data_IF_421083411469
#
_entry.id   IF_421083411469
#
_cell.length_a   1.000
_cell.length_b   1.000
_cell.length_c   1.000
_cell.angle_alpha   90.00
_cell.angle_beta   90.00
_cell.angle_gamma   90.00
#
_symmetry.space_group_name_H-M   'P 1'
#
loop_
_entity.id
_entity.type
_entity.pdbx_description
1 polymer ?
#
# COMPACT_ATOMS: atom_id res chain seq x y z
N UNK A 1 -40.93 76.77 -6.75
CA UNK A 1 -41.07 75.81 -6.26
C UNK A 1 -40.08 74.67 -7.08
N UNK A 2 -38.91 74.24 -6.77
CA UNK A 2 -37.82 73.01 -7.58
C UNK A 2 -38.69 71.48 -6.33
N UNK A 3 -39.07 70.60 -7.60
CA UNK A 3 -39.46 69.39 -7.08
C UNK A 3 -37.41 68.32 -6.89
N UNK A 4 -37.28 68.37 -6.04
CA UNK A 4 -35.76 67.21 -5.95
C UNK A 4 -36.42 66.06 -5.96
N UNK A 5 -36.58 64.80 -7.29
CA UNK A 5 -36.51 63.63 -7.19
C UNK A 5 -35.38 63.18 -6.48
N UNK A 6 -35.69 62.33 -5.84
CA UNK A 6 -34.24 61.22 -5.23
C UNK A 6 -34.68 60.11 -6.14
N UNK A 7 -34.01 59.65 -6.72
CA UNK A 7 -33.61 58.44 -7.18
C UNK A 7 -33.34 57.60 -6.43
N UNK A 8 -33.53 56.49 -5.96
CA UNK A 8 -33.76 55.39 -4.61
C UNK A 8 -33.19 54.17 -6.10
N UNK A 9 -31.61 53.82 -6.35
CA UNK A 9 -30.45 52.98 -6.67
C UNK A 9 -31.33 51.77 -5.88
N UNK A 10 -31.24 50.22 -6.85
CA UNK A 10 -31.80 49.48 -6.31
C UNK A 10 -30.25 48.30 -5.55
N UNK A 11 -30.13 48.70 -4.33
CA UNK A 11 -28.93 47.70 -3.13
C UNK A 11 -29.00 46.77 -3.90
N UNK A 12 -28.04 45.95 -4.82
CA UNK A 12 -27.75 44.38 -5.44
C UNK A 12 -27.07 43.96 -4.22
N UNK A 13 -27.58 43.11 -3.27
CA UNK A 13 -26.84 42.21 -2.19
C UNK A 13 -26.41 41.16 -3.14
N UNK A 14 -24.89 41.29 -3.19
CA UNK A 14 -24.64 39.98 -4.43
C UNK A 14 -24.13 38.89 -2.45
N UNK A 15 -25.31 38.11 -2.90
CA UNK A 15 -24.94 36.67 -1.58
C UNK A 15 -23.44 35.99 -2.50
N UNK A 16 -22.62 36.06 -1.72
CA UNK A 16 -21.56 35.58 -1.60
C UNK A 16 -21.90 34.02 -1.22
N UNK A 17 -22.03 32.96 -2.16
CA UNK A 17 -21.88 31.89 -1.84
C UNK A 17 -20.89 31.14 -1.59
N UNK A 18 -20.45 30.64 -0.57
CA UNK A 18 -19.67 29.87 -0.37
C UNK A 18 -18.94 28.53 -1.14
N UNK A 19 -18.06 28.82 -2.00
CA UNK A 19 -17.51 27.57 -2.87
C UNK A 19 -17.45 26.38 -2.41
N UNK A 20 -17.60 25.65 -2.88
CA UNK A 20 -17.91 24.13 -2.28
C UNK A 20 -16.48 23.94 -1.95
N UNK A 21 -15.96 23.37 -0.93
CA UNK A 21 -15.32 22.57 -0.44
C UNK A 21 -15.16 21.21 -1.36
N UNK A 22 -14.29 21.09 -2.42
CA UNK A 22 -13.97 20.05 -3.21
C UNK A 22 -13.24 18.67 -1.71
N UNK A 23 -13.95 18.24 -0.71
CA UNK A 23 -13.13 16.93 -0.65
C UNK A 23 -12.39 16.29 -1.78
N UNK A 24 -11.54 15.81 -1.22
CA UNK A 24 -10.62 14.50 -2.32
C UNK A 24 -11.51 13.40 -2.20
N UNK A 25 -11.82 12.79 -3.16
CA UNK A 25 -12.75 11.72 -3.63
C UNK A 25 -11.79 10.63 -3.06
N UNK A 26 -12.57 9.64 -2.44
CA UNK A 26 -12.02 8.19 -2.59
C UNK A 26 -12.09 7.44 -3.41
N UNK A 27 -11.16 6.66 -3.88
CA UNK A 27 -11.05 6.04 -4.99
C UNK A 27 -10.70 4.42 -5.00
N UNK A 28 -10.90 3.74 -5.12
CA UNK A 28 -10.54 2.15 -5.27
C UNK A 28 -8.98 1.99 -6.10
N UNK A 29 -8.48 3.27 -6.68
CA UNK A 29 -7.56 2.95 -7.71
C UNK A 29 -6.96 4.35 -7.87
N UNK A 30 -5.74 5.01 -7.72
CA UNK A 30 -5.32 5.99 -9.03
C UNK A 30 -3.92 5.30 -9.85
N UNK A 31 -3.92 6.44 -10.42
CA UNK A 31 -3.06 6.28 -12.10
C UNK A 31 -2.46 7.94 -12.21
N UNK A 32 -0.88 7.80 -12.32
CA UNK A 32 0.02 9.00 -12.11
C UNK A 32 -0.53 9.90 -13.47
N UNK A 33 -0.83 8.89 -14.44
CA UNK A 33 -1.27 9.50 -15.57
C UNK A 33 -2.80 9.20 -16.26
N UNK A 34 -3.78 10.03 -16.45
CA UNK A 34 -5.36 9.39 -17.17
C UNK A 34 -6.03 9.31 -15.78
N UNK A 35 -6.72 8.21 -16.07
CA UNK A 35 -7.57 7.37 -15.21
C UNK A 35 -6.91 5.91 -15.35
N UNK A 36 -7.38 5.21 -14.23
CA UNK A 36 -7.38 3.58 -14.26
C UNK A 36 -8.20 2.93 -15.40
N UNK A 37 -7.38 2.06 -16.02
CA UNK A 37 -8.28 1.23 -17.11
C UNK A 37 -9.44 0.69 -16.65
N UNK A 38 -9.04 -0.27 -15.36
CA UNK A 38 -9.94 -1.18 -14.82
C UNK A 38 -11.02 -0.34 -13.86
N UNK A 39 -12.36 -0.78 -14.67
CA UNK A 39 -13.35 -0.28 -13.69
C UNK A 39 -13.13 -0.24 -12.33
N UNK A 40 -14.04 0.36 -11.21
CA UNK A 40 -14.03 -0.03 -9.79
C UNK A 40 -14.31 -1.37 -9.34
N UNK A 41 -15.24 -2.08 -10.39
CA UNK A 41 -16.16 -3.50 -10.22
C UNK A 41 -15.77 -4.47 -10.91
N UNK A 42 -14.02 -4.47 -11.07
CA UNK A 42 -13.48 -5.53 -12.38
C UNK A 42 -13.11 -7.07 -11.30
N UNK A 43 -13.21 -7.82 -12.12
CA UNK A 43 -13.34 -9.52 -11.56
C UNK A 43 -12.17 -9.90 -11.24
N UNK A 44 -11.29 -9.37 -12.00
CA UNK A 44 -9.57 -10.16 -12.03
C UNK A 44 -8.76 -8.96 -12.61
N UNK A 45 -7.31 -9.46 -12.54
CA UNK A 45 -6.65 -8.35 -13.33
C UNK A 45 -6.26 -9.21 -14.58
N UNK A 46 -6.73 -8.48 -16.27
CA UNK A 46 -6.55 -9.02 -17.49
C UNK A 46 -5.55 -9.99 -17.86
N UNK A 47 -4.71 -9.90 -17.16
CA UNK A 47 -3.45 -11.37 -17.40
C UNK A 47 -3.46 -12.19 -16.48
N UNK A 48 -4.75 -12.37 -15.26
CA UNK A 48 -4.78 -13.94 -14.47
C UNK A 48 -6.16 -13.95 -14.88
N UNK A 49 -6.43 -15.58 -15.04
CA UNK A 49 -7.27 -16.43 -14.85
C UNK A 49 -8.16 -17.12 -13.58
N UNK A 50 -9.08 -15.95 -13.67
CA UNK A 50 -9.98 -16.52 -11.94
C UNK A 50 -10.26 -17.91 -11.55
N UNK A 51 -10.59 -18.83 -13.00
CA UNK A 51 -11.06 -20.08 -12.81
C UNK A 51 -9.65 -20.90 -13.70
N UNK A 52 -8.12 -20.21 -12.48
CA UNK A 52 -6.86 -21.14 -12.83
C UNK A 52 -7.35 -22.35 -11.87
N UNK A 53 -7.18 -23.12 -12.08
CA UNK A 53 -6.97 -24.42 -10.95
C UNK A 53 -5.92 -24.12 -9.64
N UNK A 54 -6.07 -23.96 -8.73
CA UNK A 54 -4.95 -24.09 -7.71
C UNK A 54 -4.36 -25.60 -7.31
N UNK A 55 -3.40 -25.27 -6.65
CA UNK A 55 -2.33 -26.43 -6.25
C UNK A 55 -0.86 -26.68 -6.99
N UNK A 56 -0.20 -27.92 -6.92
CA UNK A 56 0.73 -27.99 -7.24
C UNK A 56 1.98 -26.74 -6.55
N UNK A 57 3.22 -27.44 -7.66
CA UNK A 57 4.42 -27.31 -6.94
C UNK A 57 5.30 -26.32 -7.77
N UNK A 58 5.84 -24.83 -7.53
CA UNK A 58 6.75 -24.42 -8.42
C UNK A 58 7.89 -24.36 -8.07
N UNK A 59 9.47 -24.96 -8.31
CA UNK A 59 10.69 -24.87 -8.24
C UNK A 59 11.46 -23.95 -9.16
N UNK A 60 11.58 -23.09 -7.93
CA UNK A 60 12.52 -22.05 -8.83
C UNK A 60 14.26 -22.04 -8.35
N UNK A 61 14.83 -22.28 -9.68
CA UNK A 61 16.28 -22.16 -9.35
C UNK A 61 16.72 -20.35 -8.93
N UNK A 62 17.91 -20.03 -8.26
CA UNK A 62 18.45 -19.01 -8.02
C UNK A 62 20.03 -19.42 -7.51
N UNK A 63 21.14 -18.69 -8.28
CA UNK A 63 22.73 -18.62 -7.60
C UNK A 63 22.90 -18.03 -6.58
N UNK A 64 23.62 -18.70 -5.54
CA UNK A 64 24.11 -17.95 -4.86
C UNK A 64 23.42 -18.41 -3.64
N UNK A 65 23.51 -17.86 -2.04
CA UNK A 65 22.99 -18.47 -0.87
C UNK A 65 22.65 -17.12 -0.43
N UNK A 66 21.92 -18.06 0.94
CA UNK A 66 21.24 -16.55 1.73
C UNK A 66 21.30 -16.63 3.58
N UNK A 67 21.05 -15.92 4.18
CA UNK A 67 21.63 -15.66 5.33
C UNK A 67 20.37 -15.01 5.93
N UNK A 68 19.43 -14.39 5.71
CA UNK A 68 18.27 -13.70 6.37
C UNK A 68 16.77 -13.84 5.26
N UNK A 69 15.87 -13.81 5.85
CA UNK A 69 14.44 -13.88 5.18
C UNK A 69 13.85 -12.66 4.73
N UNK A 70 14.91 -11.64 5.45
CA UNK A 70 13.90 -10.61 5.41
C UNK A 70 14.30 -9.29 4.52
N UNK A 71 13.41 -9.42 3.68
CA UNK A 71 14.53 -8.92 2.32
C UNK A 71 14.12 -6.94 2.03
N UNK A 72 14.05 -6.52 3.47
CA UNK A 72 13.91 -5.14 3.35
C UNK A 72 15.18 -4.23 4.22
N UNK A 73 16.27 -5.22 4.28
CA UNK A 73 17.09 -4.81 5.09
C UNK A 73 18.41 -4.39 3.89
N UNK A 74 19.97 -3.87 4.75
CA UNK A 74 21.08 -3.80 4.17
C UNK A 74 21.70 -5.16 4.20
N UNK A 75 22.08 -5.59 5.37
CA UNK A 75 22.52 -6.73 6.08
C UNK A 75 22.04 -7.66 5.81
N UNK A 76 22.94 -8.57 5.16
CA UNK A 76 22.52 -9.84 5.06
C UNK A 76 22.15 -10.05 3.42
N UNK A 77 22.19 -11.33 3.06
CA UNK A 77 21.61 -12.04 1.59
C UNK A 77 20.03 -12.81 1.74
N UNK A 78 19.17 -11.83 1.00
CA UNK A 78 17.65 -12.72 1.14
C UNK A 78 17.38 -12.53 -0.64
N UNK A 79 16.62 -13.69 -0.70
CA UNK A 79 15.82 -13.63 -1.74
C UNK A 79 15.02 -12.57 -1.89
N UNK A 80 15.57 -11.70 -3.13
CA UNK A 80 14.68 -10.65 -3.76
C UNK A 80 12.88 -11.27 -4.27
N UNK A 81 12.50 -12.44 -4.45
CA UNK A 81 11.47 -13.00 -4.63
C UNK A 81 10.44 -12.49 -3.06
N UNK A 82 11.02 -12.56 -1.97
CA UNK A 82 10.35 -12.68 -0.47
C UNK A 82 9.61 -11.04 -0.85
N UNK A 83 10.56 -10.30 -1.08
CA UNK A 83 9.29 -9.42 -1.61
C UNK A 83 8.18 -9.25 -1.81
N UNK A 84 7.85 -9.85 -3.00
CA UNK A 84 6.26 -9.80 -3.63
C UNK A 84 5.63 -11.26 -3.63
N UNK A 85 5.88 -11.98 -2.48
CA UNK A 85 5.44 -13.15 -2.16
C UNK A 85 5.03 -13.59 -0.37
N UNK A 86 6.07 -12.74 0.08
CA UNK A 86 5.24 -12.65 1.49
C UNK A 86 4.99 -11.56 1.84
N UNK A 87 5.01 -10.08 0.90
CA UNK A 87 4.78 -8.86 1.52
C UNK A 87 3.38 -8.07 0.80
N UNK A 88 2.52 -7.66 1.13
CA UNK A 88 1.38 -6.89 0.83
C UNK A 88 2.13 -4.97 1.07
N UNK A 89 1.48 -4.53 -0.14
CA UNK A 89 1.79 -2.96 0.18
C UNK A 89 0.34 -2.18 0.02
N UNK A 90 -0.50 -1.60 0.53
CA UNK A 90 -1.14 -0.58 0.66
C UNK A 90 -2.06 -0.99 -0.47
N UNK A 91 -1.67 -0.33 -2.05
CA UNK A 91 -2.07 -0.53 -3.15
C UNK A 91 -1.30 -1.37 -4.05
N UNK A 92 -1.75 -2.51 -4.79
CA UNK A 92 -0.77 -3.47 -5.78
C UNK A 92 -0.88 -2.56 -6.87
N UNK A 93 0.39 -3.07 -8.00
CA UNK A 93 0.36 -2.42 -9.12
C UNK A 93 -0.10 -3.36 -9.96
N UNK A 94 -0.75 -3.03 -11.12
CA UNK A 94 -0.56 -3.95 -12.52
C UNK A 94 0.44 -4.08 -13.59
N UNK A 95 0.50 -4.72 -13.94
CA UNK A 95 1.97 -5.21 -15.25
C UNK A 95 1.17 -4.50 -16.17
N UNK A 96 0.23 -4.49 -16.96
CA UNK A 96 -0.16 -3.75 -17.87
C UNK A 96 -0.64 -2.20 -18.02
N UNK A 97 -0.78 -1.65 -16.01
CA UNK A 97 -0.55 -0.56 -16.03
C UNK A 97 0.58 -0.15 -15.07
N UNK A 98 1.84 -0.10 -15.59
CA UNK A 98 2.89 -0.10 -14.97
C UNK A 98 2.72 1.67 -13.87
N UNK A 99 1.95 2.52 -13.83
CA UNK A 99 1.89 3.53 -13.76
C UNK A 99 0.09 4.01 -12.97
N UNK A 100 -0.18 2.77 -12.09
CA UNK A 100 -1.51 2.76 -12.10
C UNK A 100 -1.38 1.53 -10.91
N UNK A 101 -1.94 2.11 -9.59
CA UNK A 101 -2.19 1.25 -8.51
C UNK A 101 -3.50 1.25 -8.01
N UNK A 102 -4.37 0.06 -7.66
CA UNK A 102 -5.61 -0.94 -7.32
C UNK A 102 -5.19 -1.06 -5.98
N UNK A 103 -6.29 -1.05 -5.18
CA UNK A 103 -6.65 -1.16 -3.45
C UNK A 103 -6.19 -2.55 -3.63
N UNK A 104 -5.44 -2.98 -2.54
CA UNK A 104 -5.04 -4.35 -2.22
C UNK A 104 -5.43 -3.84 -0.26
N UNK A 105 -4.26 -3.99 0.92
CA UNK A 105 -4.88 -3.30 1.62
C UNK A 105 -5.14 -2.28 2.18
N UNK A 106 -4.95 -1.08 1.23
CA UNK A 106 -6.66 -0.15 1.41
C UNK A 106 -7.13 -0.59 0.31
N UNK A 107 -8.59 -0.17 0.83
CA UNK A 107 -9.69 -0.24 0.23
C UNK A 107 -9.95 0.91 -1.09
N UNK A 108 -9.50 2.21 -0.33
CA UNK A 108 -9.48 3.98 -0.77
C UNK A 108 -8.35 4.37 -0.71
N UNK A 109 -7.78 4.77 -1.82
CA UNK A 109 -6.86 6.45 -1.78
C UNK A 109 -7.67 7.89 -2.01
N UNK A 110 -7.33 8.49 -1.09
CA UNK A 110 -7.60 9.94 -1.61
C UNK A 110 -6.11 10.65 -1.70
N UNK A 111 -5.88 11.69 -2.85
CA UNK A 111 -5.32 12.51 -2.66
C UNK A 111 -5.22 14.21 -3.01
N UNK A 112 -4.47 14.76 -2.02
CA UNK A 112 -4.68 16.14 -2.01
C UNK A 112 -4.77 16.71 -3.65
N UNK A 113 -5.51 17.98 -3.91
CA UNK A 113 -5.92 18.54 -5.24
C UNK A 113 -4.33 18.97 -5.94
N UNK A 114 -3.38 19.38 -4.91
CA UNK A 114 -1.92 19.77 -5.45
C UNK A 114 -1.05 18.45 -5.23
N UNK A 115 -1.56 17.58 -4.55
CA UNK A 115 -1.22 16.10 -4.63
C UNK A 115 0.30 16.55 -3.54
N UNK A 116 0.05 17.18 -1.96
CA UNK A 116 0.41 17.83 -1.41
C UNK A 116 0.65 16.57 -0.12
N UNK A 117 -0.73 15.83 0.08
CA UNK A 117 -1.11 14.42 0.37
C UNK A 117 -1.75 13.76 0.16
N UNK A 118 -1.43 12.49 0.44
CA UNK A 118 -2.30 11.14 0.35
C UNK A 118 -2.88 10.38 1.50
N UNK A 119 -4.01 10.01 1.58
CA UNK A 119 -4.64 9.07 2.72
C UNK A 119 -5.11 7.81 2.01
N UNK A 120 -5.08 6.67 2.84
CA UNK A 120 -5.27 5.62 2.71
C UNK A 120 -6.53 4.74 3.43
N UNK A 121 -7.48 4.27 3.27
CA UNK A 121 -8.19 3.82 4.17
C UNK A 121 -8.36 2.25 4.32
N UNK A 122 -7.79 1.41 5.44
CA UNK A 122 -7.45 0.40 5.40
C UNK A 122 -8.53 -0.90 5.39
N UNK A 123 -8.56 -1.96 4.50
CA UNK A 123 -9.71 -2.74 4.77
C UNK A 123 -10.34 -2.91 6.16
N UNK A 124 -11.26 -3.13 6.18
CA UNK A 124 -11.50 -3.93 7.63
C UNK A 124 -11.35 -5.60 8.22
N UNK A 125 -11.03 -6.07 6.21
CA UNK A 125 -10.85 -7.56 6.69
C UNK A 125 -9.13 -8.14 6.30
N UNK A 126 -8.21 -6.91 6.17
CA UNK A 126 -7.18 -6.94 5.92
C UNK A 126 -6.40 -7.74 7.66
N UNK A 127 -5.53 -8.63 7.38
CA UNK A 127 -5.09 -9.35 8.63
C UNK A 127 -3.54 -10.32 8.08
N UNK A 128 -2.81 -10.21 9.20
CA UNK A 128 -1.34 -10.77 9.19
C UNK A 128 -1.57 -12.67 9.22
N UNK A 129 -0.78 -12.98 8.96
CA UNK A 129 -0.73 -14.51 8.79
C UNK A 129 -1.00 -14.96 9.88
N UNK A 130 -1.03 -14.27 10.81
CA UNK A 130 -1.19 -14.97 12.33
C UNK A 130 -2.84 -14.42 12.78
N UNK A 131 -3.56 -14.29 11.75
CA UNK A 131 -5.06 -13.91 11.91
C UNK A 131 -5.31 -12.39 12.57
N UNK A 132 -3.68 -12.12 13.28
CA UNK A 132 -4.25 -10.28 14.10
C UNK A 132 -4.40 -9.52 12.49
N UNK A 133 -5.54 -7.96 13.16
CA UNK A 133 -5.78 -7.04 11.70
C UNK A 133 -4.69 -6.42 11.44
N UNK A 134 -4.60 -5.91 10.53
CA UNK A 134 -3.75 -4.90 9.75
C UNK A 134 -4.64 -3.67 10.42
N UNK A 135 -3.64 -2.48 11.26
CA UNK A 135 -3.27 -1.55 11.98
C UNK A 135 -2.46 -0.33 11.42
N UNK A 136 -3.47 0.93 11.42
CA UNK A 136 -2.62 2.36 11.07
C UNK A 136 -1.75 2.28 11.58
N UNK A 137 -1.12 2.02 13.20
CA UNK A 137 0.04 1.79 13.65
C UNK A 137 0.78 0.92 12.79
N UNK A 138 0.44 -0.24 12.71
CA UNK A 138 1.60 -0.87 11.31
C UNK A 138 1.86 -0.35 10.57
N UNK A 139 0.87 0.64 9.74
CA UNK A 139 1.41 1.36 8.66
C UNK A 139 2.20 2.51 9.05
N UNK A 140 2.23 3.29 9.81
CA UNK A 140 3.38 4.01 10.16
C UNK A 140 4.48 3.85 10.62
N UNK A 141 4.67 3.05 11.16
CA UNK A 141 5.66 2.07 12.23
C UNK A 141 6.64 1.64 10.39
N UNK A 142 5.78 1.07 10.00
CA UNK A 142 6.29 0.34 8.73
C UNK A 142 7.22 1.29 7.91
N UNK A 143 6.38 2.74 7.53
CA UNK A 143 7.06 3.61 6.97
C UNK A 143 7.92 4.21 7.65
N UNK A 144 8.53 4.55 8.68
CA UNK A 144 9.18 5.13 9.75
C UNK A 144 10.26 4.12 9.60
N UNK A 145 10.74 2.87 10.07
CA UNK A 145 11.09 1.29 10.23
C UNK A 145 12.07 1.22 8.59
N UNK A 146 11.18 1.59 7.80
CA UNK A 146 12.07 0.80 6.55
C UNK A 146 12.64 2.48 5.88
N UNK A 147 12.16 3.43 6.44
CA UNK A 147 13.17 4.71 5.94
C UNK A 147 14.14 5.04 6.76
N UNK A 148 14.19 4.45 7.82
CA UNK A 148 15.36 4.92 9.01
C UNK A 148 16.29 3.77 9.02
N UNK A 149 15.97 2.38 9.33
CA UNK A 149 16.33 1.28 9.09
C UNK A 149 16.79 0.32 8.34
N UNK A 150 15.32 0.40 7.49
CA UNK A 150 15.62 -0.67 6.25
C UNK A 150 16.73 -0.01 4.88
N UNK A 151 16.42 -1.15 3.75
CA UNK A 151 17.32 -0.57 2.32
C UNK A 151 17.20 0.68 1.71
N UNK A 152 18.28 1.54 1.44
CA UNK A 152 18.25 2.97 1.18
C UNK A 152 17.26 3.06 0.35
N UNK A 153 16.81 2.46 -0.53
CA UNK A 153 15.38 2.38 -1.52
C UNK A 153 14.17 2.97 -1.12
N UNK A 154 13.91 3.00 0.38
CA UNK A 154 12.84 3.20 1.10
C UNK A 154 13.55 4.72 1.89
N UNK A 155 14.30 5.10 2.26
CA UNK A 155 15.05 6.50 2.29
C UNK A 155 14.02 7.78 1.55
N UNK A 156 14.28 7.94 0.21
CA UNK A 156 13.89 8.69 -0.57
C UNK A 156 12.35 9.13 -0.28
N UNK A 157 11.78 8.31 -0.53
CA UNK A 157 9.93 8.30 -0.16
C UNK A 157 10.21 8.63 1.44
N UNK A 158 10.77 8.20 2.45
CA UNK A 158 10.41 8.37 3.78
C UNK A 158 11.09 9.83 4.05
N UNK A 159 12.20 10.61 3.66
CA UNK A 159 12.68 11.91 3.46
C UNK A 159 11.57 13.42 3.08
N UNK A 160 10.77 12.66 2.00
CA UNK A 160 9.89 13.40 1.37
C UNK A 160 8.14 13.24 2.16
N UNK A 161 8.37 12.65 2.94
CA UNK A 161 6.70 12.54 4.47
C UNK A 161 7.22 13.71 5.68
N UNK A 162 6.51 14.47 5.78
CA UNK A 162 6.70 15.57 6.75
C UNK A 162 5.35 15.01 7.89
N UNK A 163 4.53 14.53 7.25
CA UNK A 163 3.55 14.10 8.68
C UNK A 163 3.47 12.71 7.93
N UNK A 164 2.75 11.77 9.11
CA UNK A 164 2.78 10.58 9.11
C UNK A 164 1.87 10.04 10.09
N UNK A 165 -0.15 10.69 9.98
CA UNK A 165 -0.87 10.01 11.39
C UNK A 165 -2.20 9.49 10.94
N UNK A 166 -2.43 9.09 11.91
CA UNK A 166 -3.86 8.25 11.82
C UNK A 166 -5.01 9.48 11.62
N UNK A 167 -5.75 9.55 10.88
CA UNK A 167 -6.87 10.59 10.52
C UNK A 167 -7.93 10.02 11.00
N UNK A 168 -8.55 8.52 11.24
CA UNK A 168 -9.66 7.75 11.57
C UNK A 168 -8.91 6.34 11.73
N UNK A 169 -9.85 5.20 12.46
CA UNK A 169 -9.67 3.98 13.47
C UNK A 169 -9.02 3.05 11.79
N UNK A 170 -9.46 3.46 10.90
CA UNK A 170 -9.28 2.88 9.31
C UNK A 170 -7.36 3.54 8.45
N UNK A 171 -7.89 5.20 8.78
CA UNK A 171 -7.20 5.91 7.67
C UNK A 171 -6.08 6.78 8.16
N UNK A 172 -4.71 6.40 7.56
CA UNK A 172 -3.80 7.02 7.85
C UNK A 172 -3.61 8.36 6.85
N UNK A 173 -3.20 9.29 6.94
CA UNK A 173 -2.48 10.19 6.30
C UNK A 173 -1.39 11.07 6.18
N UNK A 174 -0.32 10.83 4.71
CA UNK A 174 0.98 11.55 4.85
C UNK A 174 0.84 12.53 3.97
N UNK A 175 1.32 13.57 5.05
CA UNK A 175 1.90 14.72 3.76
C UNK A 175 3.15 15.17 3.82
N UNK A 176 3.48 15.39 2.55
CA UNK A 176 4.44 15.43 1.87
C UNK A 176 5.19 16.52 2.15
N UNK A 177 6.29 17.04 2.34
CA UNK A 177 7.11 18.28 2.05
C UNK A 177 7.20 19.01 0.55
N UNK A 178 7.23 18.78 -0.62
CA UNK A 178 7.16 19.24 -1.79
C UNK A 178 5.79 18.44 -2.56
N UNK A 179 4.90 18.95 -3.40
CA UNK A 179 4.06 18.21 -3.94
C UNK A 179 4.50 17.49 -5.58
N UNK A 180 4.40 16.23 -5.17
CA UNK A 180 5.00 15.23 -6.37
C UNK A 180 3.96 14.53 -7.07
N UNK A 181 3.30 14.30 -7.89
CA UNK A 181 2.73 12.78 -8.53
C UNK A 181 2.85 11.62 -8.33
N UNK A 182 4.58 11.37 -8.01
CA UNK A 182 4.69 9.89 -7.99
C UNK A 182 5.02 10.00 -6.51
N UNK A 183 4.91 10.65 -5.57
CA UNK A 183 5.01 10.21 -3.96
C UNK A 183 3.84 9.51 -3.40
N UNK A 184 2.21 9.46 -4.23
CA UNK A 184 1.42 8.79 -3.53
C UNK A 184 1.52 7.40 -4.01
N UNK A 185 1.41 7.02 -5.42
CA UNK A 185 2.03 5.83 -5.73
C UNK A 185 3.32 5.09 -5.25
N UNK A 186 4.18 5.92 -4.52
CA UNK A 186 5.77 5.21 -3.46
C UNK A 186 4.74 4.86 -2.42
N UNK A 187 4.09 5.64 -2.08
CA UNK A 187 3.52 5.71 -0.57
C UNK A 187 3.03 4.18 -1.08
N UNK A 188 1.81 4.12 -1.93
CA UNK A 188 1.11 2.77 -2.13
C UNK A 188 1.63 1.40 -2.58
N UNK A 189 3.00 1.88 -2.74
CA UNK A 189 3.81 0.52 -2.99
C UNK A 189 4.87 0.03 -1.65
N UNK A 190 4.80 0.82 -0.79
CA UNK A 190 5.09 0.59 0.92
C UNK A 190 5.16 -0.62 1.08
N UNK A 191 5.83 -1.63 1.41
CA UNK A 191 5.41 -3.10 2.35
C UNK A 191 4.97 -2.83 3.49
N UNK A 192 4.20 -3.35 4.40
CA UNK A 192 3.36 -3.09 5.61
C UNK A 192 4.42 -4.86 6.74
N UNK A 193 4.55 -4.27 7.35
CA UNK A 193 5.55 -4.59 8.75
C UNK A 193 4.27 -4.95 9.58
N UNK A 194 4.67 -5.78 10.28
CA UNK A 194 3.84 -6.41 11.88
C UNK A 194 4.53 -5.28 12.74
N UNK A 195 4.09 -4.03 13.37
CA UNK A 195 4.81 -3.41 14.24
C UNK A 195 4.89 -4.46 15.39
N UNK A 196 4.16 -5.60 16.33
CA UNK A 196 4.18 -5.82 16.82
C UNK A 196 5.34 -7.19 16.77
N UNK A 197 5.49 -7.52 15.86
CA UNK A 197 6.87 -8.84 15.89
C UNK A 197 8.17 -7.74 16.15
N UNK A 198 8.44 -6.88 15.18
CA UNK A 198 9.39 -6.51 14.89
C UNK A 198 10.33 -4.65 16.03
N UNK A 199 9.05 -4.84 16.61
CA UNK A 199 9.17 -2.86 17.04
C UNK A 199 10.47 -3.35 18.43
N UNK A 200 10.57 -4.54 18.84
CA UNK A 200 11.62 -5.08 20.36
C UNK A 200 12.72 -5.65 19.71
N UNK A 201 12.97 -5.49 18.42
CA UNK A 201 14.17 -6.48 17.53
C UNK A 201 14.68 -5.51 17.43
N UNK A 202 16.03 -6.11 16.68
CA UNK A 202 17.30 -5.20 15.72
C UNK A 202 16.82 -5.16 14.19
N UNK A 203 15.66 -4.62 13.63
CA UNK A 203 15.06 -4.84 12.52
C UNK A 203 16.15 -4.86 11.14
N UNK A 204 17.41 -4.24 11.46
CA UNK A 204 18.30 -3.79 10.46
C UNK A 204 19.09 -5.25 10.18
N UNK A 205 19.26 -5.99 11.04
CA UNK A 205 20.27 -7.25 12.05
C UNK A 205 19.58 -8.21 11.70
N UNK A 206 18.16 -8.70 11.11
CA UNK A 206 17.38 -9.96 11.27
C UNK A 206 17.95 -10.93 10.50
N UNK A 207 18.23 -12.41 10.90
CA UNK A 207 18.48 -13.70 10.10
C UNK A 207 17.65 -13.98 9.58
N UNK A 208 17.31 -15.73 9.82
CA UNK A 208 16.74 -16.77 9.64
C UNK A 208 15.89 -17.27 10.79
N UNK A 209 16.35 -16.95 11.94
CA UNK A 209 16.00 -17.19 13.24
C UNK A 209 14.70 -16.31 13.28
N UNK A 210 14.16 -15.16 12.31
CA UNK A 210 13.06 -14.66 12.87
C UNK A 210 12.27 -14.39 11.64
N UNK A 211 11.36 -15.89 10.99
CA UNK A 211 10.05 -16.02 10.05
C UNK A 211 9.23 -14.33 10.24
N UNK A 212 9.14 -13.93 9.42
CA UNK A 212 8.32 -12.91 9.56
C UNK A 212 6.68 -12.87 8.90
N UNK A 213 5.97 -12.53 10.27
CA UNK A 213 4.54 -12.35 10.39
C UNK A 213 4.01 -11.29 9.31
N UNK A 214 3.66 -11.96 8.09
CA UNK A 214 2.82 -11.15 6.75
C UNK A 214 1.72 -10.93 6.08
N UNK A 215 1.23 -10.57 5.15
CA UNK A 215 -0.44 -10.27 5.17
C UNK A 215 -0.03 -11.16 4.15
N UNK A 216 1.04 -11.25 3.29
CA UNK A 216 0.52 -12.19 1.56
C UNK A 216 -0.09 -13.82 1.75
N UNK A 217 -0.45 -14.04 0.96
CA UNK A 217 -0.83 -15.38 0.51
C UNK A 217 0.02 -16.14 0.88
N UNK A 218 1.10 -15.99 0.88
CA UNK A 218 2.07 -17.31 0.71
C UNK A 218 3.47 -16.91 2.07
N UNK A 219 3.33 -18.27 2.69
CA UNK A 219 4.23 -18.19 4.32
C UNK A 219 5.52 -19.18 4.31
N UNK A 220 6.82 -18.72 4.33
CA UNK A 220 7.80 -19.37 4.74
C UNK A 220 7.03 -21.02 6.04
N UNK A 221 7.50 -21.60 5.51
CA UNK A 221 6.85 -23.00 5.84
C UNK A 221 7.79 -23.89 6.31
N UNK A 222 9.12 -23.63 5.31
CA UNK A 222 10.06 -24.32 5.74
C UNK A 222 11.46 -23.71 5.28
N UNK A 223 13.20 -23.66 5.81
CA UNK A 223 13.89 -23.25 4.88
C UNK A 223 15.34 -24.49 5.57
N UNK A 224 16.20 -24.10 4.49
CA UNK A 224 17.50 -24.56 5.32
C UNK A 224 18.78 -23.54 4.65
N UNK A 225 19.32 -23.14 5.43
CA UNK A 225 20.49 -21.83 5.24
C UNK A 225 20.85 -22.43 3.60
N UNK A 226 21.04 -21.19 2.94
CA UNK A 226 21.95 -21.19 1.35
C UNK A 226 21.65 -22.60 0.77
N UNK A 227 20.31 -23.31 1.32
CA UNK A 227 20.17 -24.30 0.30
C UNK A 227 18.75 -23.97 -0.22
N UNK A 228 17.60 -24.21 0.63
CA UNK A 228 16.06 -23.63 0.25
C UNK A 228 15.09 -22.53 0.84
N UNK A 229 14.07 -22.04 0.45
CA UNK A 229 13.28 -21.88 1.23
C UNK A 229 12.33 -22.15 0.55
N UNK A 230 11.26 -22.67 1.20
CA UNK A 230 9.98 -23.25 0.95
C UNK A 230 8.28 -22.41 1.48
N UNK A 231 7.65 -21.96 0.31
CA UNK A 231 6.67 -21.48 0.82
C UNK A 231 5.15 -21.78 0.15
N UNK A 232 4.12 -22.12 1.61
CA UNK A 232 3.14 -22.43 1.02
C UNK A 232 1.84 -21.63 1.38
N UNK A 233 1.16 -21.74 0.51
CA UNK A 233 0.24 -20.67 0.45
C UNK A 233 -0.52 -21.26 1.57
N UNK A 234 -0.97 -19.59 2.38
CA UNK A 234 -2.12 -19.37 3.49
C UNK A 234 -3.23 -19.91 3.31
N UNK A 235 -4.05 -20.94 3.83
CA UNK A 235 -5.25 -21.39 3.43
C UNK A 235 -6.46 -20.20 3.64
N UNK A 236 -6.41 -19.64 5.09
CA UNK A 236 -6.96 -18.60 5.69
C UNK A 236 -6.44 -17.01 4.94
N UNK A 237 -5.64 -16.83 4.30
CA UNK A 237 -5.82 -16.15 3.48
C UNK A 237 -7.14 -14.66 3.29
N UNK A 238 -6.58 -13.71 3.94
CA UNK A 238 -7.59 -12.90 4.13
C UNK A 238 -8.24 -12.06 2.41
N UNK A 239 -7.43 -11.59 1.49
CA UNK A 239 -7.09 -11.17 0.55
C UNK A 239 -7.79 -12.22 -1.03
N UNK A 240 -7.87 -13.69 -0.97
CA UNK A 240 -8.21 -14.54 -1.75
C UNK A 240 -9.51 -13.90 -2.49
N UNK A 241 -10.62 -13.03 -1.50
CA UNK A 241 -11.79 -12.90 -2.50
C UNK A 241 -11.64 -11.28 -3.43
N UNK A 242 -9.97 -10.97 -3.43
CA UNK A 242 -9.84 -9.46 -3.91
C UNK A 242 -9.82 -9.61 -5.56
N UNK A 243 -10.50 -8.81 -6.38
CA UNK A 243 -10.46 -9.35 -7.77
C UNK A 243 -8.61 -8.86 -8.14
N UNK A 244 -7.95 -7.92 -7.19
CA UNK A 244 -6.67 -8.11 -7.94
C UNK A 244 -5.72 -9.00 -7.28
N UNK A 245 -6.27 -10.42 -6.46
CA UNK A 245 -5.95 -11.39 -6.21
C UNK A 245 -6.43 -12.59 -7.17
N UNK A 246 -7.59 -12.83 -7.65
CA UNK A 246 -8.23 -13.59 -8.26
C UNK A 246 -7.39 -14.17 -9.74
N UNK A 247 -7.61 -15.43 -9.54
CA UNK A 247 -7.04 -16.32 -10.63
C UNK A 247 -5.00 -15.88 -10.50
N UNK A 248 -5.01 -15.89 -9.53
CA UNK A 248 -2.95 -15.06 -9.21
C UNK A 248 -2.79 -16.30 -8.04
N UNK A 249 -1.54 -16.40 -8.13
CA UNK A 249 -0.71 -17.40 -6.55
C UNK A 249 -1.88 -18.71 -6.40
N UNK A 250 -1.82 -19.36 -8.03
CA UNK A 250 -2.50 -20.68 -7.49
C UNK A 250 -1.54 -21.96 -7.05
N UNK A 251 -0.24 -21.62 -7.14
CA UNK A 251 0.53 -22.65 -6.45
C UNK A 251 0.28 -22.79 -4.82
N UNK A 252 0.65 -24.47 -4.56
CA UNK A 252 0.37 -24.42 -2.84
C UNK A 252 1.72 -24.17 -2.06
#
# INVERSE_FOLDING_TARGET
MSLFRVFLGPLVCMLLMPAPILWAEARPAISMYGQPALPPDFVSLPYANPEAPQGGELKIGAVGGFDSVNPHILKGRSPWQLRFWNYESLMGRSWDEPFTLYGLLAESIEVGTNREWVRFTLRPEARFSDGSPVTVEDVIWSYKTLGVEGHWRYRGLWSKISSAVATGPRSVTFTFSDPNPELALLAGMRPILKKAQWQDLDFSASGLDIIPITTAPYQISALEAGKFIELTRNPEYWGAHLPFRKGTQNFE
#
